data_IF_805165415931
#
_entry.id   IF_805165415931
#
_cell.length_a   1.000
_cell.length_b   1.000
_cell.length_c   1.000
_cell.angle_alpha   90.00
_cell.angle_beta   90.00
_cell.angle_gamma   90.00
#
_symmetry.space_group_name_H-M   'P 1'
#
loop_
_entity.id
_entity.type
_entity.pdbx_description
1 polymer ?
#
# COMPACT_ATOMS: atom_id res chain seq x y z
N UNK A 1 0.03 -9.91 24.06
CA UNK A 1 0.99 -9.27 23.34
C UNK A 1 0.53 -9.29 22.20
N UNK A 2 0.71 -8.77 21.08
CA UNK A 2 0.46 -8.28 19.59
C UNK A 2 1.64 -8.05 18.99
N UNK A 3 2.25 -9.21 17.96
CA UNK A 3 3.07 -8.70 17.15
C UNK A 3 2.45 -7.95 15.69
N UNK A 4 3.16 -6.72 15.52
CA UNK A 4 2.70 -6.20 14.57
C UNK A 4 3.14 -6.20 13.08
N UNK A 5 2.39 -6.77 12.21
CA UNK A 5 3.08 -7.74 11.12
C UNK A 5 2.19 -6.48 9.42
N UNK A 6 3.10 -5.76 8.95
CA UNK A 6 2.86 -5.34 7.81
C UNK A 6 3.12 -5.96 6.56
N UNK A 7 2.52 -6.59 6.02
CA UNK A 7 2.55 -7.27 4.47
C UNK A 7 2.10 -6.44 3.07
N UNK A 8 2.77 -6.83 2.11
CA UNK A 8 2.30 -6.60 0.33
C UNK A 8 1.64 -7.79 0.38
N UNK A 9 0.38 -7.97 -0.53
CA UNK A 9 -0.43 -8.81 -0.74
C UNK A 9 -0.76 -8.11 -2.23
N UNK A 10 -0.60 -9.33 -3.34
CA UNK A 10 -1.84 -8.71 -4.73
C UNK A 10 -2.73 -9.31 -4.44
N UNK A 11 -4.18 -9.22 -5.74
CA UNK A 11 -5.05 -9.62 -5.53
C UNK A 11 -5.80 -10.96 -5.36
N UNK A 12 -4.34 -11.49 -5.44
CA UNK A 12 -4.96 -12.99 -5.39
C UNK A 12 -4.41 -13.51 -3.90
N UNK A 13 -4.52 -12.65 -3.10
CA UNK A 13 -4.67 -12.65 -1.64
C UNK A 13 -2.71 -13.11 -1.02
N UNK A 14 -2.33 -13.02 -1.97
CA UNK A 14 -0.41 -13.87 -1.93
C UNK A 14 0.45 -12.51 -1.31
N UNK A 15 0.90 -12.73 -0.22
CA UNK A 15 1.85 -11.92 0.36
C UNK A 15 3.09 -12.28 -0.25
N UNK A 16 3.74 -11.39 -0.99
CA UNK A 16 4.85 -10.62 -1.90
C UNK A 16 5.94 -10.54 -0.53
N UNK A 17 5.41 -9.50 0.26
CA UNK A 17 6.55 -9.05 1.66
C UNK A 17 6.15 -9.18 2.34
N UNK A 18 6.58 -9.79 3.73
CA UNK A 18 6.10 -9.34 5.08
C UNK A 18 7.12 -8.59 6.07
N UNK A 19 7.12 -8.05 6.75
CA UNK A 19 7.64 -7.05 7.59
C UNK A 19 7.16 -7.31 8.87
N UNK A 20 8.35 -7.64 9.55
CA UNK A 20 7.40 -7.88 11.30
C UNK A 20 8.26 -6.95 11.71
N UNK A 21 7.61 -6.22 12.87
CA UNK A 21 7.37 -5.20 13.51
C UNK A 21 7.70 -5.93 15.55
N UNK A 22 9.13 -5.61 15.52
CA UNK A 22 8.98 -5.71 17.09
C UNK A 22 8.56 -4.94 18.07
N UNK A 23 7.90 -4.84 18.98
CA UNK A 23 7.68 -4.62 20.57
C UNK A 23 8.34 -2.91 20.75
N UNK A 24 8.01 -1.68 21.19
CA UNK A 24 8.04 -1.01 21.80
C UNK A 24 8.56 0.36 21.19
N UNK A 25 8.26 1.40 21.57
CA UNK A 25 8.74 2.92 21.63
C UNK A 25 8.44 2.98 20.04
N UNK A 26 8.86 2.37 18.96
CA UNK A 26 8.28 2.88 17.66
C UNK A 26 7.02 3.07 17.06
N UNK A 27 6.12 3.56 16.75
CA UNK A 27 4.82 4.12 16.07
C UNK A 27 4.83 3.08 15.19
N UNK A 28 3.78 2.06 14.35
CA UNK A 28 3.82 1.18 13.32
C UNK A 28 4.36 1.77 12.02
N UNK A 29 4.30 3.12 11.77
CA UNK A 29 5.04 3.85 11.01
C UNK A 29 6.90 4.22 11.12
N UNK A 30 7.43 3.93 12.41
CA UNK A 30 8.47 3.43 12.62
C UNK A 30 9.42 2.34 12.23
N UNK A 31 8.85 1.13 13.01
CA UNK A 31 8.97 0.29 12.34
C UNK A 31 9.59 -0.34 11.00
N UNK A 32 8.16 0.40 9.99
CA UNK A 32 7.80 -0.19 8.77
C UNK A 32 9.09 1.17 8.01
N UNK A 33 9.29 2.15 8.64
CA UNK A 33 9.88 3.54 8.03
C UNK A 33 11.92 2.81 8.15
N UNK A 34 12.03 1.92 8.84
CA UNK A 34 13.69 1.75 8.96
C UNK A 34 13.23 -0.02 7.95
N UNK A 35 12.39 -0.59 7.43
CA UNK A 35 12.32 -1.73 7.41
C UNK A 35 13.11 -1.66 5.22
N UNK A 36 14.07 -3.04 5.50
CA UNK A 36 14.50 -3.05 3.59
C UNK A 36 13.65 -2.26 2.56
N UNK A 37 12.23 -3.00 2.61
CA UNK A 37 11.47 -2.43 1.64
C UNK A 37 11.07 -0.89 1.75
N UNK A 38 10.77 -0.62 3.06
CA UNK A 38 10.88 1.33 2.81
C UNK A 38 11.93 1.96 2.42
N UNK A 39 13.20 1.50 2.26
CA UNK A 39 14.22 1.72 2.43
C UNK A 39 14.67 1.40 0.88
N UNK A 40 14.01 0.72 -0.04
CA UNK A 40 14.26 0.00 -1.39
C UNK A 40 13.16 1.45 -1.88
N UNK A 41 11.90 1.38 -1.50
CA UNK A 41 11.11 2.05 -2.00
C UNK A 41 11.46 3.73 -1.86
N UNK A 42 12.18 4.47 -0.68
CA UNK A 42 12.92 5.19 -0.77
C UNK A 42 14.23 5.89 -1.73
N UNK A 43 14.91 5.04 -1.99
CA UNK A 43 16.13 5.04 -2.60
C UNK A 43 15.77 4.82 -4.09
N UNK A 44 14.34 4.58 -4.68
CA UNK A 44 14.17 3.95 -6.12
C UNK A 44 15.31 2.47 -6.72
N UNK A 45 15.31 1.94 -5.67
CA UNK A 45 16.18 0.52 -5.74
C UNK A 45 15.27 -0.29 -5.99
N UNK A 46 14.01 -0.52 -5.86
CA UNK A 46 12.53 -1.54 -6.29
C UNK A 46 12.27 -0.51 -7.61
N UNK A 47 12.74 -0.98 -8.17
CA UNK A 47 12.18 -0.53 -9.73
C UNK A 47 11.30 -1.31 -10.51
N UNK A 48 9.54 -0.72 -9.96
CA UNK A 48 8.50 -1.45 -10.34
C UNK A 48 8.74 -1.64 -11.95
N UNK A 49 7.62 -1.99 -12.67
CA UNK A 49 7.47 -2.03 -14.22
C UNK A 49 7.59 -0.64 -14.85
N UNK A 50 8.02 -0.56 -16.17
CA UNK A 50 7.65 0.15 -16.88
C UNK A 50 6.36 0.95 -16.85
N UNK A 51 6.53 2.51 -16.93
CA UNK A 51 4.85 3.41 -16.93
C UNK A 51 4.45 2.69 -18.07
N UNK A 52 2.80 2.33 -17.86
CA UNK A 52 2.05 2.15 -18.98
C UNK A 52 1.13 2.15 -19.26
N UNK A 53 0.43 2.02 -20.61
CA UNK A 53 -0.86 3.34 -20.94
C UNK A 53 -2.40 2.25 -20.06
N UNK A 54 -2.80 3.17 -19.05
CA UNK A 54 -3.89 2.48 -18.71
C UNK A 54 -5.35 1.94 -19.53
N UNK A 55 -5.65 0.45 -19.75
CA UNK A 55 -6.47 0.21 -20.77
C UNK A 55 -7.57 1.23 -20.94
N UNK A 56 -8.26 1.53 -21.94
CA UNK A 56 -9.28 2.23 -22.16
C UNK A 56 -9.31 3.89 -22.09
N UNK A 57 -7.65 4.25 -21.91
CA UNK A 57 -7.43 5.62 -20.94
C UNK A 57 -6.53 5.92 -22.35
N UNK A 58 -6.10 5.59 -23.52
CA UNK A 58 -4.89 5.57 -24.57
C UNK A 58 -4.58 7.06 -24.98
N UNK A 59 -5.72 8.35 -24.76
CA UNK A 59 -5.00 9.40 -24.47
C UNK A 59 -4.40 10.16 -23.60
N UNK A 60 -4.34 9.45 -22.20
CA UNK A 60 -3.70 9.33 -21.41
C UNK A 60 -1.81 9.44 -21.46
N UNK A 61 -1.12 9.82 -20.86
CA UNK A 61 0.37 9.86 -20.87
C UNK A 61 0.54 7.91 -20.06
N UNK A 62 1.72 7.23 -20.29
CA UNK A 62 1.89 6.36 -18.97
C UNK A 62 2.11 6.22 -17.78
N UNK A 63 0.97 5.68 -17.34
CA UNK A 63 0.84 6.02 -15.44
C UNK A 63 1.83 4.38 -14.60
N UNK A 64 2.51 5.39 -13.93
CA UNK A 64 3.26 4.04 -13.22
C UNK A 64 2.80 3.62 -12.43
N UNK A 65 3.62 2.42 -12.03
CA UNK A 65 2.86 1.48 -10.91
C UNK A 65 3.20 1.46 -9.64
N UNK A 66 1.92 1.76 -8.97
CA UNK A 66 2.02 2.15 -7.36
C UNK A 66 1.61 1.15 -6.61
N UNK A 67 2.07 1.16 -5.73
CA UNK A 67 1.59 0.17 -4.26
C UNK A 67 0.16 1.38 -3.94
N UNK A 68 -0.57 0.50 -2.87
CA UNK A 68 -1.88 1.19 -2.38
C UNK A 68 -1.54 0.85 -0.71
N UNK A 69 -1.17 2.48 -0.21
CA UNK A 69 -0.99 1.96 1.20
C UNK A 69 -1.99 3.02 2.13
N UNK A 70 -1.85 2.80 3.37
CA UNK A 70 -2.51 3.51 4.23
C UNK A 70 -2.05 5.18 4.57
N UNK A 71 -2.93 5.81 5.14
CA UNK A 71 -3.19 7.44 5.89
C UNK A 71 -1.37 7.44 6.58
N UNK A 72 -1.08 6.54 7.39
CA UNK A 72 0.15 6.72 7.84
C UNK A 72 1.46 6.57 7.17
N UNK A 73 1.31 6.35 5.44
CA UNK A 73 2.43 6.26 4.77
C UNK A 73 2.47 7.72 4.09
N UNK A 74 3.71 7.90 3.64
CA UNK A 74 3.95 9.33 3.02
C UNK A 74 3.52 8.74 1.61
N UNK A 75 2.94 9.78 0.91
CA UNK A 75 2.62 10.03 -0.73
C UNK A 75 4.33 9.91 -1.47
N UNK A 76 4.30 9.21 -2.34
CA UNK A 76 5.30 8.99 -3.56
C UNK A 76 5.00 8.68 -4.82
N UNK A 77 5.75 8.54 -5.80
CA UNK A 77 5.91 8.06 -7.08
C UNK A 77 5.12 6.89 -7.38
N UNK A 78 5.67 5.70 -6.54
CA UNK A 78 5.43 4.43 -6.17
C UNK A 78 4.20 3.94 -5.34
N UNK A 79 4.14 5.14 -4.65
CA UNK A 79 3.02 4.68 -3.49
C UNK A 79 2.07 5.71 -3.47
N UNK A 80 0.78 5.18 -3.43
CA UNK A 80 -0.71 5.95 -2.96
C UNK A 80 -0.79 6.07 -1.91
N UNK A 81 -1.46 7.17 -1.08
CA UNK A 81 -2.11 6.77 0.18
C UNK A 81 -3.74 7.66 -0.32
N UNK A 82 -4.90 7.47 0.62
CA UNK A 82 -6.07 8.18 1.09
C UNK A 82 -5.65 9.36 0.71
N UNK A 83 -6.26 10.54 0.05
CA UNK A 83 -6.51 12.00 1.05
C UNK A 83 -6.99 12.29 1.67
N UNK A 84 -6.52 13.06 2.39
CA UNK A 84 -6.46 13.58 3.88
C UNK A 84 -7.92 14.65 3.52
N UNK A 85 -8.45 14.31 5.56
CA UNK A 85 -9.85 15.40 5.51
C UNK A 85 -10.67 14.66 4.89
N UNK A 86 -11.94 15.00 5.46
CA UNK A 86 -13.32 14.72 5.70
C UNK A 86 -14.42 15.52 4.29
N UNK A 87 -13.94 16.84 4.19
CA UNK A 87 -14.56 17.27 3.07
C UNK A 87 -14.33 16.49 1.66
N UNK A 88 -14.19 16.03 0.89
CA UNK A 88 -14.15 15.44 -0.46
C UNK A 88 -14.94 16.29 -1.66
N UNK A 89 -14.28 16.77 -2.34
CA UNK A 89 -14.63 16.98 -3.67
C UNK A 89 -15.27 15.30 -4.52
N UNK A 90 -16.35 15.20 -5.29
CA UNK A 90 -16.84 14.25 -5.74
C UNK A 90 -15.92 13.06 -6.14
N UNK A 91 -14.92 13.48 -6.80
CA UNK A 91 -13.47 12.71 -7.15
C UNK A 91 -13.13 12.32 -5.87
N UNK A 92 -12.45 13.22 -4.99
CA UNK A 92 -11.70 12.59 -4.04
C UNK A 92 -12.33 11.40 -3.01
N UNK A 93 -13.59 11.59 -3.14
CA UNK A 93 -14.45 10.48 -2.52
C UNK A 93 -14.47 9.28 -3.15
N UNK A 94 -14.46 8.86 -4.41
CA UNK A 94 -14.47 8.09 -5.30
C UNK A 94 -13.26 7.82 -5.36
N UNK A 95 -11.89 8.35 -5.31
CA UNK A 95 -10.34 7.77 -4.68
C UNK A 95 -10.28 6.94 -4.00
N UNK A 96 -10.77 7.55 -2.68
CA UNK A 96 -10.96 6.91 -1.75
C UNK A 96 -11.42 5.71 -1.31
N UNK A 97 -12.81 5.83 -1.64
CA UNK A 97 -13.61 4.49 -1.72
C UNK A 97 -13.00 3.50 -2.71
N UNK A 98 -12.39 3.51 -3.42
CA UNK A 98 -11.71 2.68 -4.65
C UNK A 98 -10.33 2.46 -4.20
N UNK A 99 -9.62 3.02 -3.23
CA UNK A 99 -8.53 2.48 -2.87
C UNK A 99 -8.67 1.92 -1.28
N UNK A 100 -9.39 2.00 -0.77
CA UNK A 100 -10.12 1.27 0.52
C UNK A 100 -10.91 -0.22 0.23
N UNK A 101 -11.34 0.21 -0.82
CA UNK A 101 -11.83 -1.73 -1.54
C UNK A 101 -10.73 -2.17 -2.12
N UNK A 102 -9.49 -1.74 -2.62
CA UNK A 102 -8.39 -2.63 -2.59
C UNK A 102 -7.60 -3.01 -1.39
N UNK A 103 -7.60 -1.97 -0.23
CA UNK A 103 -7.13 -2.54 0.69
C UNK A 103 -7.73 -3.75 1.65
N UNK A 104 -8.87 -3.98 1.14
CA UNK A 104 -9.82 -5.04 1.76
C UNK A 104 -9.13 -6.30 1.30
N UNK A 105 -8.78 -5.97 0.16
CA UNK A 105 -7.84 -7.53 -0.54
C UNK A 105 -6.36 -7.75 1.08
N UNK A 106 -5.84 -6.82 1.24
CA UNK A 106 -4.87 -7.23 2.55
C UNK A 106 -5.38 -7.30 3.81
N UNK A 107 -6.70 -6.98 4.01
CA UNK A 107 -7.43 -7.37 5.20
C UNK A 107 -7.77 -8.71 5.01
N UNK A 108 -8.74 -9.21 3.74
CA UNK A 108 -8.74 -10.91 3.54
C UNK A 108 -7.69 -11.41 3.62
N UNK A 109 -6.65 -11.30 3.01
CA UNK A 109 -5.78 -12.39 3.19
C UNK A 109 -4.99 -12.41 4.22
N UNK A 110 -5.33 -11.32 5.41
CA UNK A 110 -5.21 -11.60 6.53
C UNK A 110 -5.81 -12.64 7.59
N UNK A 111 -7.28 -12.65 7.25
CA UNK A 111 -8.09 -12.85 7.37
C UNK A 111 -7.97 -14.85 7.18
N UNK A 112 -7.72 -14.36 5.88
CA UNK A 112 -7.23 -16.04 5.25
C UNK A 112 -6.37 -16.60 6.14
N UNK A 113 -5.20 -16.20 6.26
CA UNK A 113 -4.32 -16.72 6.75
C UNK A 113 -4.47 -17.07 8.35
N UNK A 114 -5.49 -16.20 9.45
CA UNK A 114 -5.83 -16.52 10.56
C UNK A 114 -6.49 -17.38 10.38
N UNK A 115 -7.69 -17.60 9.63
CA UNK A 115 -8.35 -19.37 9.84
C UNK A 115 -7.71 -20.41 9.29
N UNK A 116 -6.47 -20.32 8.90
CA UNK A 116 -5.68 -21.50 8.45
C UNK A 116 -4.77 -22.03 9.45
N UNK A 117 -4.67 -21.48 10.47
CA UNK A 117 -3.95 -21.64 11.65
C UNK A 117 -4.92 -22.18 13.51
#
# INVERSE_FOLDING_TARGET
MAIVLLAVADAKYCFHITVVCSYGKSSDGGALVNSPFSNALRSGTFSPPEDTLLSGADHLEPHPHVFMADRAFPLRRNLMRPFPGTTFHSRHRVFNYRLSRARLTVENAFGIFEAQW
#
